data_IF_698265315947
#
_entry.id   IF_698265315947
#
_cell.length_a   1.000
_cell.length_b   1.000
_cell.length_c   1.000
_cell.angle_alpha   90.00
_cell.angle_beta   90.00
_cell.angle_gamma   90.00
#
_symmetry.space_group_name_H-M   'P 1'
#
loop_
_entity.id
_entity.type
_entity.pdbx_description
1 polymer ?
#
# COMPACT_ATOMS: atom_id res chain seq x y z
N UNK A 1 -26.14 40.05 -19.01
CA UNK A 1 -26.51 38.51 -19.06
C UNK A 1 -25.02 37.79 -20.03
N UNK A 2 -24.88 38.23 -21.10
CA UNK A 2 -23.92 37.55 -21.88
C UNK A 2 -22.57 37.55 -21.54
N UNK A 3 -21.82 38.27 -20.91
CA UNK A 3 -20.78 38.78 -20.27
C UNK A 3 -20.57 38.09 -19.06
N UNK A 4 -21.67 37.72 -18.22
CA UNK A 4 -21.43 36.88 -17.01
C UNK A 4 -21.66 35.35 -17.62
N UNK A 5 -22.11 34.87 -18.78
CA UNK A 5 -22.24 33.58 -19.17
C UNK A 5 -20.84 33.19 -19.99
N UNK A 6 -20.45 34.22 -20.76
CA UNK A 6 -18.44 34.22 -20.87
C UNK A 6 -18.18 33.71 -20.29
N UNK A 7 -17.82 34.41 -19.03
CA UNK A 7 -17.06 34.66 -17.38
C UNK A 7 -17.19 33.28 -17.10
N UNK A 8 -18.63 32.73 -16.99
CA UNK A 8 -19.16 31.31 -16.27
C UNK A 8 -18.36 30.84 -16.90
N UNK A 9 -18.66 30.03 -18.56
CA UNK A 9 -17.92 29.21 -19.49
C UNK A 9 -16.67 29.44 -19.60
N UNK A 10 -16.05 30.89 -19.44
CA UNK A 10 -14.38 30.65 -19.51
C UNK A 10 -13.63 30.10 -18.31
N UNK A 11 -14.64 30.27 -17.21
CA UNK A 11 -14.04 29.69 -15.85
C UNK A 11 -14.26 28.02 -15.42
N UNK A 12 -15.42 27.93 -16.15
CA UNK A 12 -15.66 26.32 -16.45
C UNK A 12 -14.14 25.32 -17.29
N UNK A 13 -14.13 26.05 -18.14
CA UNK A 13 -13.23 25.49 -19.07
C UNK A 13 -11.46 25.41 -18.29
N UNK A 14 -11.37 26.35 -17.49
CA UNK A 14 -10.28 27.13 -16.96
C UNK A 14 -9.54 25.42 -15.38
N UNK A 15 -11.24 25.33 -15.13
CA UNK A 15 -11.12 24.30 -13.99
C UNK A 15 -11.15 22.88 -14.27
N UNK A 16 -11.47 22.11 -15.85
CA UNK A 16 -11.87 21.32 -16.42
C UNK A 16 -10.23 20.55 -16.26
N UNK A 17 -10.45 19.18 -16.32
CA UNK A 17 -9.29 18.48 -16.91
C UNK A 17 -9.83 17.98 -18.44
N UNK A 18 -8.60 18.01 -19.54
CA UNK A 18 -9.06 17.99 -20.88
C UNK A 18 -9.44 16.68 -21.49
N UNK A 19 -9.22 15.16 -20.39
CA UNK A 19 -9.11 13.82 -20.52
C UNK A 19 -10.34 13.39 -20.43
N UNK A 20 -11.12 13.87 -18.89
CA UNK A 20 -12.07 13.23 -18.06
C UNK A 20 -12.76 13.50 -17.70
N UNK A 21 -13.37 15.42 -18.25
CA UNK A 21 -14.14 16.13 -17.84
C UNK A 21 -14.25 16.59 -16.33
N UNK A 22 -13.96 15.43 -15.38
CA UNK A 22 -13.63 16.27 -13.81
C UNK A 22 -12.81 17.45 -13.58
N UNK A 23 -12.95 17.94 -12.49
CA UNK A 23 -12.33 19.42 -12.35
C UNK A 23 -10.67 18.77 -12.07
N UNK A 24 -9.96 19.69 -12.87
CA UNK A 24 -8.53 19.70 -12.41
C UNK A 24 -7.92 19.75 -11.29
N UNK A 25 -6.29 20.06 -10.89
CA UNK A 25 -5.43 20.12 -9.77
C UNK A 25 -5.74 21.58 -9.59
N UNK A 26 -6.00 22.56 -10.55
CA UNK A 26 -6.30 23.99 -10.21
C UNK A 26 -6.86 24.22 -9.28
N UNK A 27 -8.41 23.50 -9.63
CA UNK A 27 -9.64 24.27 -8.82
C UNK A 27 -9.50 23.73 -7.46
N UNK A 28 -9.12 22.63 -7.59
CA UNK A 28 -8.45 22.39 -5.91
C UNK A 28 -7.64 23.56 -5.31
N UNK A 29 -6.65 23.67 -6.13
CA UNK A 29 -5.58 24.88 -5.45
C UNK A 29 -6.32 26.38 -5.16
N UNK A 30 -7.10 26.57 -5.99
CA UNK A 30 -7.69 27.75 -5.79
C UNK A 30 -9.01 27.88 -5.08
N UNK A 31 -9.94 27.14 -5.24
CA UNK A 31 -11.02 26.85 -4.50
C UNK A 31 -11.24 26.11 -3.90
N UNK A 32 -10.66 24.98 -3.45
CA UNK A 32 -10.82 23.88 -2.16
C UNK A 32 -10.09 23.64 -1.17
N UNK A 33 -8.88 23.77 -1.50
CA UNK A 33 -7.65 23.57 -0.59
C UNK A 33 -7.76 23.97 0.52
N UNK A 34 -7.97 25.49 1.44
CA UNK A 34 -8.22 26.08 2.34
C UNK A 34 -9.52 26.49 2.58
N UNK A 35 -10.67 25.45 2.38
CA UNK A 35 -11.76 25.26 2.55
C UNK A 35 -12.22 24.64 3.94
N UNK A 36 -12.72 25.28 4.75
CA UNK A 36 -12.91 24.44 5.97
C UNK A 36 -14.53 23.76 5.76
N UNK A 37 -14.84 22.81 5.85
CA UNK A 37 -16.42 22.08 5.55
C UNK A 37 -16.41 21.22 6.40
N UNK A 38 -17.38 20.63 6.56
CA UNK A 38 -18.07 19.39 6.76
C UNK A 38 -18.04 18.77 5.48
N UNK A 39 -16.94 17.57 5.20
CA UNK A 39 -17.32 16.98 4.67
C UNK A 39 -16.56 15.30 4.21
N UNK A 40 -17.04 14.36 3.39
CA UNK A 40 -16.24 13.24 3.16
C UNK A 40 -15.24 13.62 2.08
N UNK A 41 -13.83 13.29 2.02
CA UNK A 41 -13.07 13.36 1.51
C UNK A 41 -12.01 12.46 1.07
N UNK A 42 -11.82 11.86 0.04
CA UNK A 42 -11.58 10.49 -0.15
C UNK A 42 -10.29 11.12 -1.17
N UNK A 43 -9.46 9.97 -1.32
CA UNK A 43 -8.28 9.76 -2.54
C UNK A 43 -8.47 8.51 -3.02
N UNK A 44 -8.24 9.01 -4.53
CA UNK A 44 -8.28 7.28 -5.29
C UNK A 44 -7.56 7.39 -6.55
N UNK A 45 -7.11 6.22 -6.42
CA UNK A 45 -6.15 6.00 -7.28
C UNK A 45 -6.29 4.49 -8.08
N UNK A 46 -5.99 4.43 -9.33
CA UNK A 46 -6.31 3.29 -10.49
C UNK A 46 -5.19 2.37 -10.25
N UNK A 47 -5.01 1.20 -9.83
CA UNK A 47 -4.26 0.33 -9.61
C UNK A 47 -3.82 0.10 -11.36
N UNK A 48 -2.26 -0.71 -10.89
CA UNK A 48 -1.75 -0.93 -12.29
C UNK A 48 -2.06 0.21 -13.77
N UNK A 49 -2.03 0.96 -13.38
CA UNK A 49 -2.55 2.57 -14.52
C UNK A 49 -1.48 2.42 -15.67
N UNK A 50 -0.46 2.74 -15.45
CA UNK A 50 0.77 2.22 -15.84
C UNK A 50 1.00 1.09 -16.73
N UNK A 51 1.05 0.14 -16.50
CA UNK A 51 0.86 -1.31 -16.89
C UNK A 51 -0.33 -1.14 -17.84
N UNK A 52 -0.92 -0.46 -17.53
CA UNK A 52 -2.38 -0.26 -18.60
C UNK A 52 -2.20 0.29 -20.01
N UNK A 53 -1.27 1.29 -19.54
CA UNK A 53 -0.64 1.77 -20.86
C UNK A 53 0.10 1.40 -21.42
N UNK A 54 1.53 0.96 -21.09
CA UNK A 54 2.30 -0.43 -21.87
C UNK A 54 2.02 -1.08 -22.33
N UNK A 55 0.53 -1.60 -22.07
CA UNK A 55 0.35 -3.20 -22.66
C UNK A 55 -0.67 -2.87 -23.73
N UNK A 56 -1.79 -2.07 -23.36
CA UNK A 56 -2.64 -1.39 -24.33
C UNK A 56 -2.49 0.06 -25.03
N UNK A 57 -1.59 0.68 -24.64
CA UNK A 57 -1.31 1.96 -25.19
C UNK A 57 -2.12 3.04 -24.39
N UNK A 58 -1.46 4.37 -24.66
CA UNK A 58 -2.16 5.67 -24.30
C UNK A 58 -3.33 5.89 -24.69
N UNK A 59 -4.44 5.74 -25.48
CA UNK A 59 -5.21 5.78 -26.01
C UNK A 59 -6.36 4.56 -24.96
N UNK A 60 -5.85 3.80 -25.22
CA UNK A 60 -6.85 2.53 -23.71
C UNK A 60 -6.40 3.35 -22.21
N UNK A 61 -5.28 3.70 -22.05
CA UNK A 61 -5.48 4.70 -20.44
C UNK A 61 -6.41 5.58 -20.25
N UNK A 62 -6.09 6.44 -21.11
CA UNK A 62 -7.39 7.31 -21.96
C UNK A 62 -8.96 7.36 -21.60
N UNK A 63 -9.03 6.29 -22.06
CA UNK A 63 -10.63 5.28 -21.90
C UNK A 63 -10.52 4.72 -20.97
N UNK A 64 -10.11 4.42 -20.10
CA UNK A 64 -9.68 3.90 -18.80
C UNK A 64 -10.29 5.18 -17.43
N UNK A 65 -9.33 6.08 -17.43
CA UNK A 65 -9.60 7.09 -17.29
C UNK A 65 -10.88 7.66 -17.34
N UNK A 66 -11.38 7.87 -18.31
CA UNK A 66 -12.83 8.28 -19.01
C UNK A 66 -13.90 7.32 -18.49
N UNK A 67 -13.47 6.13 -18.26
CA UNK A 67 -14.89 5.29 -18.15
C UNK A 67 -14.49 5.11 -16.41
N UNK A 68 -13.47 5.38 -15.41
CA UNK A 68 -13.58 5.69 -14.41
C UNK A 68 -14.56 6.73 -13.81
N UNK A 69 -14.37 8.35 -14.48
CA UNK A 69 -14.92 9.34 -14.54
C UNK A 69 -16.46 9.22 -14.15
N UNK A 70 -16.49 8.31 -15.64
CA UNK A 70 -17.87 8.33 -15.73
C UNK A 70 -19.02 8.06 -14.84
N UNK A 71 -18.38 6.83 -14.18
CA UNK A 71 -19.08 5.80 -13.37
C UNK A 71 -18.81 6.20 -12.12
N UNK A 72 -18.00 7.30 -11.36
CA UNK A 72 -18.07 7.82 -10.42
C UNK A 72 -18.74 9.32 -10.49
N UNK A 73 -18.96 9.92 -11.61
CA UNK A 73 -19.95 11.13 -11.63
C UNK A 73 -21.59 10.43 -11.38
N UNK A 74 -21.92 9.28 -11.94
CA UNK A 74 -23.56 8.33 -12.18
C UNK A 74 -23.38 8.05 -10.62
N UNK A 75 -22.11 7.74 -9.37
CA UNK A 75 -22.47 7.92 -8.39
C UNK A 75 -22.53 8.78 -7.44
N UNK A 76 -22.15 9.82 -7.92
CA UNK A 76 -22.55 11.15 -6.80
C UNK A 76 -23.31 12.14 -7.32
N UNK A 77 -23.25 13.23 -6.19
CA UNK A 77 -24.14 14.30 -6.38
C UNK A 77 -23.77 15.31 -7.20
N UNK A 78 -24.51 16.08 -7.91
CA UNK A 78 -24.14 17.18 -8.40
C UNK A 78 -23.64 17.98 -7.33
N UNK A 79 -23.92 18.13 -6.03
CA UNK A 79 -23.04 18.91 -5.33
C UNK A 79 -21.73 18.25 -5.03
N UNK A 80 -21.02 17.34 -5.25
CA UNK A 80 -20.25 16.83 -5.04
C UNK A 80 -19.34 17.09 -6.13
N UNK A 81 -18.09 17.16 -5.48
CA UNK A 81 -16.84 17.32 -6.02
C UNK A 81 -15.42 16.52 -6.64
N UNK A 82 -15.25 16.05 -7.69
CA UNK A 82 -14.47 15.38 -8.57
C UNK A 82 -13.41 15.60 -8.96
N UNK A 83 -12.36 15.68 -8.74
CA UNK A 83 -10.96 16.71 -9.28
C UNK A 83 -9.90 15.39 -9.66
N UNK A 84 -9.51 15.64 -10.86
CA UNK A 84 -8.31 15.14 -11.46
C UNK A 84 -7.12 15.62 -10.61
N UNK A 85 -6.55 15.03 -9.61
CA UNK A 85 -5.34 15.13 -8.62
C UNK A 85 -3.92 14.80 -9.54
N UNK A 86 -3.56 13.88 -9.82
CA UNK A 86 -2.44 13.56 -10.74
C UNK A 86 -2.87 12.45 -11.82
N UNK A 87 -1.56 11.92 -12.44
CA UNK A 87 -1.96 11.09 -14.24
C UNK A 87 -3.37 10.41 -13.58
N UNK A 88 -3.17 9.28 -12.71
CA UNK A 88 -4.06 8.26 -12.32
C UNK A 88 -4.98 8.31 -11.18
N UNK A 89 -4.89 9.55 -10.57
CA UNK A 89 -5.36 9.85 -9.25
C UNK A 89 -6.01 10.95 -9.11
N UNK A 90 -7.44 10.64 -7.92
CA UNK A 90 -8.47 11.29 -8.43
C UNK A 90 -9.25 11.74 -6.83
N UNK A 91 -9.69 13.10 -6.47
CA UNK A 91 -10.00 13.76 -5.41
C UNK A 91 -11.77 13.45 -5.45
N UNK A 92 -12.18 12.65 -4.38
CA UNK A 92 -13.70 13.18 -4.05
C UNK A 92 -13.85 13.91 -3.11
N UNK A 93 -14.59 14.86 -3.08
CA UNK A 93 -15.32 15.77 -1.92
C UNK A 93 -16.61 15.79 -2.42
N UNK A 94 -17.04 15.07 -0.93
CA UNK A 94 -18.26 14.81 -0.72
C UNK A 94 -19.03 16.15 0.40
N UNK A 95 -19.57 17.13 0.47
CA UNK A 95 -20.26 18.03 1.43
C UNK A 95 -21.57 17.52 2.24
N UNK A 96 -21.25 17.28 3.09
CA UNK A 96 -22.53 17.50 4.03
C UNK A 96 -22.94 15.80 4.24
N UNK A 97 -22.15 15.18 4.39
CA UNK A 97 -22.44 13.14 4.32
C UNK A 97 -22.10 12.94 5.37
N UNK A 98 -22.97 11.66 5.80
CA UNK A 98 -22.39 11.13 6.81
C UNK A 98 -21.51 10.03 6.95
N UNK A 99 -20.82 9.52 7.76
CA UNK A 99 -19.75 8.15 7.58
C UNK A 99 -20.23 7.31 7.07
N UNK A 100 -21.42 6.54 7.45
CA UNK A 100 -21.99 5.48 6.59
C UNK A 100 -22.39 5.78 5.43
N UNK A 101 -22.59 7.12 4.95
CA UNK A 101 -23.46 6.88 3.25
C UNK A 101 -21.69 7.33 2.53
N UNK A 102 -21.37 8.29 3.31
CA UNK A 102 -19.63 8.14 2.36
C UNK A 102 -18.90 6.83 2.51
N UNK A 103 -19.11 5.95 3.32
CA UNK A 103 -18.41 4.66 3.35
C UNK A 103 -19.21 3.77 1.78
N UNK A 104 -20.13 3.72 2.28
CA UNK A 104 -21.33 3.03 1.43
C UNK A 104 -20.61 3.46 -0.39
N UNK A 105 -20.65 4.75 -0.45
CA UNK A 105 -20.59 5.04 -2.05
C UNK A 105 -19.23 4.89 -2.16
N UNK A 106 -18.46 4.66 -1.31
CA UNK A 106 -16.98 4.56 -2.12
C UNK A 106 -16.55 3.35 -2.16
N UNK A 107 -17.97 2.27 -1.65
CA UNK A 107 -17.65 0.69 -1.60
C UNK A 107 -18.39 0.36 -3.19
N UNK A 108 -19.76 1.16 -3.44
CA UNK A 108 -20.21 1.29 -4.61
C UNK A 108 -19.66 1.40 -5.87
N UNK A 109 -18.99 2.92 -5.74
CA UNK A 109 -18.35 3.40 -6.42
C UNK A 109 -17.10 2.31 -7.37
N UNK A 110 -16.13 1.52 -6.16
CA UNK A 110 -15.17 0.47 -6.29
C UNK A 110 -15.69 -0.97 -7.26
N UNK A 111 -16.85 -1.12 -6.52
CA UNK A 111 -17.87 -2.13 -7.31
C UNK A 111 -17.60 -2.12 -8.74
N UNK A 112 -18.85 -0.92 -8.67
CA UNK A 112 -19.34 -0.39 -10.18
C UNK A 112 -18.10 -0.37 -10.93
N UNK A 113 -17.10 0.12 -10.97
CA UNK A 113 -15.67 0.33 -11.57
C UNK A 113 -14.66 -1.43 -11.71
N UNK A 114 -15.05 -1.97 -10.72
CA UNK A 114 -14.43 -3.76 -11.00
C UNK A 114 -14.91 -3.94 -12.39
N UNK A 115 -16.94 -4.16 -11.89
CA UNK A 115 -17.85 -4.86 -12.52
C UNK A 115 -17.63 -4.59 -14.40
N UNK A 116 -16.89 -3.18 -14.72
CA UNK A 116 -17.32 -2.79 -15.81
C UNK A 116 -16.07 -2.90 -16.49
N UNK A 117 -16.77 -2.80 -18.13
CA UNK A 117 -15.76 -3.19 -19.19
C UNK A 117 -14.90 -2.02 -19.50
N UNK A 118 -13.99 -1.73 -20.24
CA UNK A 118 -13.41 -0.38 -21.05
C UNK A 118 -13.98 -0.51 -22.19
N UNK A 119 -14.73 0.55 -22.62
CA UNK A 119 -15.32 0.60 -24.16
C UNK A 119 -13.89 0.33 -25.04
N UNK A 120 -14.05 -0.51 -25.76
CA UNK A 120 -13.25 -1.47 -27.04
C UNK A 120 -12.05 -1.69 -26.62
N UNK A 121 -11.99 -2.29 -25.25
CA UNK A 121 -10.62 -2.94 -24.54
C UNK A 121 -11.39 -3.99 -23.81
N UNK A 122 -12.18 -5.09 -24.23
CA UNK A 122 -12.99 -5.95 -23.40
C UNK A 122 -11.74 -6.91 -22.30
N UNK A 123 -10.37 -7.12 -22.77
CA UNK A 123 -9.21 -7.71 -21.83
C UNK A 123 -9.06 -6.70 -20.67
N UNK A 124 -8.99 -5.34 -20.94
CA UNK A 124 -8.27 -4.25 -19.65
C UNK A 124 -9.84 -4.28 -18.56
N UNK A 125 -9.24 -4.40 -17.45
CA UNK A 125 -9.99 -4.90 -16.41
C UNK A 125 -9.35 -3.36 -15.13
N UNK A 126 -10.31 -2.37 -15.23
CA UNK A 126 -10.10 -1.69 -13.74
C UNK A 126 -10.18 -1.87 -12.47
N UNK A 127 -9.87 -1.36 -11.77
CA UNK A 127 -9.43 -1.58 -10.08
C UNK A 127 -9.26 -0.48 -9.57
N UNK A 128 -9.94 0.10 -8.16
CA UNK A 128 -9.26 1.14 -7.92
C UNK A 128 -8.76 0.87 -6.02
N UNK A 129 -7.82 2.00 -5.61
CA UNK A 129 -7.71 1.61 -4.37
C UNK A 129 -7.75 3.26 -3.62
N UNK A 130 -8.70 3.17 -2.80
CA UNK A 130 -9.64 4.31 -2.47
C UNK A 130 -9.06 4.49 -0.45
N UNK A 131 -9.01 6.12 -0.03
CA UNK A 131 -8.65 5.92 1.66
C UNK A 131 -9.40 7.22 1.67
N UNK A 132 -10.22 6.86 2.39
CA UNK A 132 -11.36 7.85 2.82
C UNK A 132 -11.34 8.02 4.30
N UNK A 133 -11.83 10.02 4.40
CA UNK A 133 -11.61 10.53 5.80
C UNK A 133 -12.90 11.37 5.83
N UNK A 134 -13.23 11.83 7.18
CA UNK A 134 -14.40 12.79 7.25
C UNK A 134 -13.66 14.50 7.79
N UNK A 135 -13.74 15.53 7.16
CA UNK A 135 -12.56 16.49 7.87
C UNK A 135 -13.29 16.75 9.49
N UNK A 136 -14.46 16.86 9.73
CA UNK A 136 -14.71 17.43 11.48
C UNK A 136 -14.55 18.51 12.14
N UNK A 137 -14.56 19.79 10.82
CA UNK A 137 -13.94 20.73 10.66
C UNK A 137 -13.08 20.95 10.86
N UNK A 138 -12.18 20.39 10.18
CA UNK A 138 -10.73 20.66 9.51
C UNK A 138 -10.75 21.19 8.54
N UNK A 139 -9.30 21.40 7.82
CA UNK A 139 -9.35 21.65 6.47
C UNK A 139 -9.79 21.08 5.31
N UNK A 140 -9.61 21.14 4.04
CA UNK A 140 -9.70 20.05 2.81
C UNK A 140 -8.30 19.28 2.83
N UNK A 141 -7.02 20.40 2.71
CA UNK A 141 -5.78 20.14 2.86
C UNK A 141 -5.49 18.58 3.67
N UNK A 142 -6.06 18.70 5.38
CA UNK A 142 -5.39 18.19 6.16
C UNK A 142 -6.42 16.55 6.10
N UNK A 143 -7.54 16.74 5.37
CA UNK A 143 -7.91 15.58 5.44
C UNK A 143 -7.59 14.36 3.80
N UNK A 144 -7.06 15.54 2.84
CA UNK A 144 -6.47 14.69 1.97
C UNK A 144 -4.99 14.25 2.49
N UNK A 145 -4.30 14.72 3.34
CA UNK A 145 -3.15 14.10 4.35
C UNK A 145 -3.40 13.02 4.67
N UNK A 146 -4.83 13.12 5.50
CA UNK A 146 -5.48 11.86 6.40
C UNK A 146 -5.89 10.61 5.15
N UNK A 147 -6.45 11.05 4.18
CA UNK A 147 -6.82 10.08 3.07
C UNK A 147 -5.83 9.36 2.20
N UNK A 148 -4.70 10.05 1.76
CA UNK A 148 -3.54 9.62 1.27
C UNK A 148 -2.84 8.43 2.04
N UNK A 149 -2.77 8.49 3.42
CA UNK A 149 -2.45 7.54 3.86
C UNK A 149 -2.87 6.14 4.44
N UNK A 150 -4.20 6.68 3.91
CA UNK A 150 -5.28 5.43 3.64
C UNK A 150 -4.83 4.75 2.54
N UNK A 151 -5.13 5.31 1.44
CA UNK A 151 -4.91 5.26 0.02
C UNK A 151 -4.07 4.76 -0.19
N UNK A 152 -2.67 4.58 0.42
CA UNK A 152 -1.86 3.95 0.21
C UNK A 152 -1.44 2.58 0.96
N UNK A 153 -2.58 2.65 2.18
CA UNK A 153 -2.96 0.74 2.31
C UNK A 153 -3.93 -0.18 1.75
N UNK A 154 -4.82 0.93 1.14
CA UNK A 154 -5.78 0.39 0.04
C UNK A 154 -4.89 -0.14 -0.62
N UNK A 155 -3.89 0.33 -1.49
CA UNK A 155 -2.93 -0.06 -2.71
C UNK A 155 -2.09 -1.42 -2.08
N UNK A 156 -1.74 -1.63 -0.92
CA UNK A 156 -1.07 -2.88 -0.70
C UNK A 156 -1.79 -3.89 -0.99
N UNK A 157 -3.28 -3.83 -0.76
CA UNK A 157 -4.31 -4.92 -1.08
C UNK A 157 -4.80 -4.57 -2.37
N UNK A 158 -4.88 -3.96 -3.02
CA UNK A 158 -5.61 -3.51 -4.23
C UNK A 158 -6.88 -3.73 -4.46
N UNK A 159 -7.76 -3.10 -5.27
CA UNK A 159 -8.91 -2.90 -5.62
C UNK A 159 -9.75 -3.05 -3.99
N UNK A 160 -8.69 -2.19 -3.17
CA UNK A 160 -10.09 -1.72 -1.76
C UNK A 160 -10.21 -0.57 -1.37
N UNK A 161 -11.27 -0.32 -0.78
CA UNK A 161 -11.65 1.14 -0.30
C UNK A 161 -11.25 1.05 1.40
N UNK A 162 -10.20 1.56 1.87
CA UNK A 162 -9.89 2.29 3.17
C UNK A 162 -10.58 3.36 4.07
N UNK A 163 -11.37 3.28 5.11
CA UNK A 163 -12.12 4.27 5.55
C UNK A 163 -11.48 4.85 7.26
N UNK A 164 -12.03 6.00 7.64
CA UNK A 164 -11.66 5.84 8.89
C UNK A 164 -12.61 5.08 10.19
N UNK A 165 -13.54 4.92 9.14
CA UNK A 165 -14.63 4.09 9.84
C UNK A 165 -14.13 2.63 9.92
N UNK A 166 -13.30 1.89 9.06
CA UNK A 166 -12.61 0.29 9.21
C UNK A 166 -11.93 0.66 9.67
N UNK A 167 -10.98 1.33 9.86
CA UNK A 167 -10.29 1.46 11.43
C UNK A 167 -10.78 1.36 12.74
N UNK A 168 -12.00 2.14 12.87
CA UNK A 168 -12.77 2.12 14.08
C UNK A 168 -13.11 0.58 14.32
N UNK A 169 -13.70 0.05 13.75
CA UNK A 169 -14.67 -1.41 13.91
C UNK A 169 -13.39 -2.62 14.19
N UNK A 170 -11.75 -2.18 12.73
CA UNK A 170 -10.93 -3.07 13.39
C UNK A 170 -10.46 -3.19 14.74
N UNK A 171 -10.15 -1.42 15.58
CA UNK A 171 -9.98 -1.56 17.01
C UNK A 171 -10.88 -2.00 17.15
N UNK A 172 -12.50 -2.27 17.34
CA UNK A 172 -12.86 -2.69 17.99
C UNK A 172 -13.24 -4.75 17.72
N UNK A 173 -12.68 -5.03 16.71
CA UNK A 173 -12.74 -6.65 16.35
C UNK A 173 -11.57 -7.22 16.07
N UNK A 174 -10.31 -6.53 15.68
CA UNK A 174 -9.27 -7.27 15.50
C UNK A 174 -8.04 -6.84 16.47
N UNK A 175 -7.59 -7.27 17.38
CA UNK A 175 -5.94 -7.29 17.80
C UNK A 175 -5.38 -6.91 16.39
N UNK A 176 -4.94 -5.59 15.97
CA UNK A 176 -4.43 -5.24 14.88
C UNK A 176 -3.07 -6.42 15.33
N UNK A 177 -2.37 -7.30 15.04
CA UNK A 177 -1.27 -7.89 14.90
C UNK A 177 -0.20 -6.85 14.44
N UNK A 178 0.35 -5.91 14.99
CA UNK A 178 1.13 -4.89 14.88
C UNK A 178 2.24 -5.96 14.29
N UNK A 179 2.84 -5.09 13.44
CA UNK A 179 4.02 -5.92 12.66
C UNK A 179 4.92 -5.67 13.47
N UNK A 180 5.82 -7.17 13.89
CA UNK A 180 6.73 -6.97 15.09
C UNK A 180 8.40 -6.95 14.51
N UNK A 181 8.68 -5.34 15.15
CA UNK A 181 10.30 -5.41 14.82
C UNK A 181 10.98 -5.59 16.14
N UNK A 182 12.01 -6.36 15.72
CA UNK A 182 13.17 -6.48 17.14
C UNK A 182 14.20 -5.72 17.02
N UNK A 183 14.47 -4.68 18.03
CA UNK A 183 15.54 -3.58 17.97
C UNK A 183 16.40 -4.36 19.16
N UNK A 184 17.98 -4.30 18.52
CA UNK A 184 18.44 -5.23 18.90
C UNK A 184 20.14 -4.30 18.96
N UNK A 185 20.22 -3.62 20.06
CA UNK A 185 21.65 -2.38 20.77
C UNK A 185 21.87 -3.05 22.14
N UNK A 186 23.06 -3.05 22.51
CA UNK A 186 23.45 -2.98 23.89
C UNK A 186 23.07 -1.63 24.84
N UNK A 187 22.96 -0.40 24.32
CA UNK A 187 22.61 0.60 24.65
C UNK A 187 21.16 0.64 24.86
N UNK A 188 20.81 0.86 26.24
CA UNK A 188 19.35 1.30 26.59
C UNK A 188 19.08 2.07 25.88
N UNK A 189 19.69 3.65 26.11
CA UNK A 189 18.80 4.52 25.70
C UNK A 189 18.96 4.56 24.08
N UNK A 190 19.65 3.66 23.14
CA UNK A 190 19.50 4.13 21.69
C UNK A 190 18.12 3.46 21.93
N UNK A 191 17.92 1.93 22.40
CA UNK A 191 16.38 1.01 22.42
C UNK A 191 15.15 1.85 22.26
N UNK A 192 15.36 2.84 23.43
CA UNK A 192 14.44 3.17 23.90
C UNK A 192 14.36 4.69 23.05
N UNK A 193 15.18 5.42 22.27
CA UNK A 193 15.18 6.33 21.24
C UNK A 193 14.47 5.25 19.92
N UNK A 194 15.01 4.54 19.92
CA UNK A 194 13.97 3.25 18.76
C UNK A 194 12.82 3.19 18.70
N UNK A 195 12.88 2.76 20.00
CA UNK A 195 11.15 1.86 20.51
C UNK A 195 9.91 3.70 20.23
N UNK A 196 10.50 4.55 21.12
CA UNK A 196 10.07 5.92 20.77
C UNK A 196 9.81 6.30 19.63
N UNK A 197 10.08 5.98 18.31
CA UNK A 197 9.87 6.26 17.42
C UNK A 197 9.00 5.30 16.39
N UNK A 198 9.00 4.02 17.01
CA UNK A 198 7.99 3.42 16.19
C UNK A 198 7.12 2.47 16.71
N UNK A 199 7.14 2.61 18.34
CA UNK A 199 5.70 2.27 18.98
C UNK A 199 4.28 2.44 18.35
N UNK A 200 3.97 3.53 17.74
CA UNK A 200 2.71 3.60 17.77
C UNK A 200 2.38 3.12 16.55
N UNK A 201 3.13 2.44 15.09
CA UNK A 201 3.11 2.08 14.25
C UNK A 201 2.99 0.27 14.73
N UNK A 202 4.37 -0.12 15.28
CA UNK A 202 4.97 -1.24 15.11
C UNK A 202 4.69 -1.74 16.51
N UNK A 203 5.09 -3.51 16.92
CA UNK A 203 5.06 -4.01 18.12
C UNK A 203 6.48 -4.22 18.05
N UNK A 204 7.57 -3.43 19.25
CA UNK A 204 8.69 -3.27 19.43
C UNK A 204 9.19 -4.54 20.63
N UNK A 205 10.21 -5.77 20.05
CA UNK A 205 10.71 -6.22 20.74
C UNK A 205 11.80 -6.17 20.57
N UNK A 206 12.41 -5.97 22.54
CA UNK A 206 14.16 -5.60 22.31
C UNK A 206 14.89 -7.14 23.00
N UNK A 207 16.08 -6.84 22.46
CA UNK A 207 17.32 -7.84 22.72
C UNK A 207 18.64 -6.70 23.25
N UNK A 208 18.93 -7.02 23.92
CA UNK A 208 20.50 -5.98 24.11
C UNK A 208 21.42 -6.84 24.21
N UNK A 209 21.93 -7.97 23.41
CA UNK A 209 22.73 -8.69 23.11
C UNK A 209 22.67 -9.54 21.92
N UNK A 210 23.16 -9.92 21.30
CA UNK A 210 23.74 -11.23 20.21
C UNK A 210 22.69 -12.42 20.42
N UNK A 211 23.41 -12.95 21.47
CA UNK A 211 22.78 -14.46 22.11
C UNK A 211 21.02 -14.09 22.30
N UNK A 212 20.60 -12.99 22.80
CA UNK A 212 19.34 -12.67 23.18
C UNK A 212 18.37 -12.13 21.84
N UNK A 213 18.96 -12.04 20.70
CA UNK A 213 18.74 -11.99 19.39
C UNK A 213 17.92 -12.86 18.93
N UNK A 214 19.37 -13.68 18.87
CA UNK A 214 19.08 -15.41 18.15
C UNK A 214 18.11 -16.20 18.91
N UNK A 215 17.76 -15.90 20.03
CA UNK A 215 16.69 -16.86 20.89
C UNK A 215 15.43 -15.99 20.60
N UNK A 216 15.38 -14.96 20.05
CA UNK A 216 14.06 -14.63 19.94
C UNK A 216 13.59 -14.43 18.49
N UNK A 217 14.93 -14.65 17.66
CA UNK A 217 14.52 -15.10 16.27
C UNK A 217 14.27 -16.49 16.27
N UNK A 218 14.79 -17.73 17.20
CA UNK A 218 14.23 -18.62 17.12
C UNK A 218 12.83 -18.78 17.88
N UNK A 219 12.47 -17.93 18.95
CA UNK A 219 11.26 -18.30 18.80
C UNK A 219 10.42 -17.95 18.27
N UNK A 220 10.12 -16.33 17.55
CA UNK A 220 9.19 -15.47 17.01
C UNK A 220 9.33 -15.93 15.59
N UNK A 221 10.19 -16.43 15.13
CA UNK A 221 10.65 -16.58 13.91
C UNK A 221 9.93 -15.69 12.84
N UNK A 222 9.01 -16.43 11.68
CA UNK A 222 8.54 -15.49 10.65
C UNK A 222 7.32 -14.22 11.18
N UNK A 223 7.25 -14.51 12.50
CA UNK A 223 5.96 -13.24 13.13
C UNK A 223 6.87 -11.55 12.94
N UNK A 224 8.26 -12.01 13.36
CA UNK A 224 9.14 -10.84 13.04
C UNK A 224 9.41 -10.57 11.84
N UNK A 225 9.03 -8.90 11.44
CA UNK A 225 8.47 -8.29 10.70
C UNK A 225 9.81 -7.87 9.91
N UNK A 226 10.75 -7.21 10.82
CA UNK A 226 12.49 -7.02 10.82
C UNK A 226 12.96 -6.68 11.93
N UNK A 227 14.34 -7.04 11.68
CA UNK A 227 15.56 -6.13 12.70
C UNK A 227 15.97 -5.56 12.40
N UNK A 228 15.77 -4.27 13.61
CA UNK A 228 17.21 -3.70 13.59
C UNK A 228 18.36 -3.92 14.51
N UNK A 229 19.17 -3.65 13.88
CA UNK A 229 20.31 -4.59 15.06
C UNK A 229 21.92 -3.96 14.13
N UNK A 230 22.16 -3.41 15.85
CA UNK A 230 23.52 -2.33 15.95
C UNK A 230 24.72 -3.07 15.62
N UNK A 231 25.62 -3.04 14.91
CA UNK A 231 27.10 -3.76 14.80
C UNK A 231 27.77 -4.27 15.69
N UNK A 232 28.16 -3.38 16.99
CA UNK A 232 29.21 -3.27 18.12
C UNK A 232 28.53 -3.43 18.45
N UNK A 233 28.42 -4.79 19.58
CA UNK A 233 27.92 -4.92 20.39
C UNK A 233 28.36 -6.69 21.59
N UNK A 234 28.90 -6.45 22.79
CA UNK A 234 29.38 -7.19 23.42
C UNK A 234 28.49 -8.97 23.43
N UNK A 235 29.87 -9.82 23.61
CA UNK A 235 29.43 -11.20 23.62
C UNK A 235 28.82 -11.76 22.36
N UNK A 236 28.29 -11.10 21.38
CA UNK A 236 27.89 -11.66 20.15
C UNK A 236 27.71 -10.45 19.15
N UNK A 237 28.53 -10.01 18.25
CA UNK A 237 28.65 -8.72 17.40
C UNK A 237 27.10 -8.96 16.18
N UNK A 238 26.94 -7.86 15.39
CA UNK A 238 25.55 -7.79 14.83
C UNK A 238 26.46 -8.55 13.55
N UNK A 239 27.59 -8.85 12.86
CA UNK A 239 27.97 -9.45 11.83
C UNK A 239 28.14 -11.20 12.17
N UNK A 240 28.17 -11.48 13.45
CA UNK A 240 27.86 -12.84 13.57
C UNK A 240 26.48 -13.19 13.97
N UNK A 241 25.78 -12.32 14.28
CA UNK A 241 24.05 -12.64 14.50
C UNK A 241 23.72 -12.79 12.44
N UNK A 242 24.30 -11.90 11.95
CA UNK A 242 23.72 -12.30 10.23
C UNK A 242 24.28 -13.60 10.18
N UNK A 243 25.77 -13.82 10.28
CA UNK A 243 26.32 -15.38 10.21
C UNK A 243 25.41 -16.55 10.56
N UNK A 244 24.70 -16.38 11.71
CA UNK A 244 23.89 -17.56 12.13
C UNK A 244 22.43 -17.38 11.44
N UNK A 245 22.06 -15.62 10.80
CA UNK A 245 20.84 -15.70 10.34
C UNK A 245 20.63 -16.47 8.72
N UNK A 246 21.96 -16.01 7.84
CA UNK A 246 22.27 -16.39 6.58
C UNK A 246 22.68 -18.67 6.98
N UNK A 247 23.12 -18.84 7.76
CA UNK A 247 23.11 -20.43 7.89
C UNK A 247 21.79 -21.39 7.95
N UNK A 248 20.92 -19.96 8.76
CA UNK A 248 19.60 -20.94 9.15
C UNK A 248 18.84 -20.42 8.22
N UNK A 249 18.71 -19.52 7.11
CA UNK A 249 17.84 -19.21 5.96
C UNK A 249 16.93 -18.31 6.42
N UNK A 250 17.28 -17.49 7.81
CA UNK A 250 16.54 -16.51 8.34
C UNK A 250 16.62 -14.89 7.14
N UNK A 251 17.65 -14.78 6.87
CA UNK A 251 17.45 -13.36 6.22
C UNK A 251 17.14 -13.76 5.10
N UNK A 252 16.24 -14.73 3.87
CA UNK A 252 15.78 -14.44 3.20
C UNK A 252 13.70 -14.28 3.74
N UNK A 253 13.63 -14.39 4.64
CA UNK A 253 12.33 -13.89 5.20
C UNK A 253 11.94 -13.26 6.16
N UNK A 254 13.06 -12.69 7.18
CA UNK A 254 13.32 -11.62 7.74
C UNK A 254 14.35 -9.91 7.53
N UNK A 255 13.89 -9.62 7.08
CA UNK A 255 14.76 -8.24 6.61
C UNK A 255 15.88 -7.35 7.60
N UNK A 256 16.95 -7.43 7.56
CA UNK A 256 17.85 -6.91 8.69
C UNK A 256 18.06 -5.19 8.25
N UNK A 257 17.68 -4.59 8.89
CA UNK A 257 18.78 -2.81 8.99
C UNK A 257 19.94 -2.67 9.84
N UNK A 258 20.86 -2.19 9.07
CA UNK A 258 22.09 -2.32 10.12
C UNK A 258 21.80 -1.36 10.65
N UNK A 259 22.47 -0.59 12.13
CA UNK A 259 22.65 0.82 12.57
C UNK A 259 24.36 0.52 12.91
N UNK A 260 24.75 1.66 12.79
CA UNK A 260 25.81 2.05 13.38
C UNK A 260 26.46 3.29 13.10
N UNK A 261 27.36 3.59 14.01
CA UNK A 261 28.14 4.92 14.06
C UNK A 261 29.31 4.77 13.52
N UNK A 262 29.59 4.02 12.87
CA UNK A 262 30.71 3.93 12.03
C UNK A 262 30.30 3.70 10.28
N UNK A 263 30.73 4.99 9.72
CA UNK A 263 30.49 5.57 8.54
C UNK A 263 31.57 4.94 7.61
N UNK A 264 32.59 3.91 7.74
CA UNK A 264 33.22 3.38 7.14
C UNK A 264 32.61 2.64 6.17
N UNK A 265 32.83 2.96 4.93
CA UNK A 265 32.78 2.30 3.58
C UNK A 265 32.80 0.31 3.84
N UNK A 266 33.60 0.24 4.35
CA UNK A 266 34.17 -1.31 4.20
C UNK A 266 33.41 -2.23 5.45
N UNK A 267 32.57 -1.76 6.65
CA UNK A 267 31.48 -2.03 7.14
C UNK A 267 30.43 -1.97 6.18
N UNK A 268 30.09 -1.10 5.87
CA UNK A 268 28.69 -0.81 4.85
C UNK A 268 28.63 -1.76 3.59
N UNK A 269 30.01 -2.08 3.06
CA UNK A 269 30.09 -3.09 1.94
C UNK A 269 29.94 -4.15 2.52
N UNK A 270 30.74 -4.44 3.62
CA UNK A 270 30.51 -5.86 4.34
C UNK A 270 29.09 -6.46 5.01
N UNK A 271 28.66 -5.31 5.48
CA UNK A 271 26.75 -5.89 5.90
C UNK A 271 25.78 -6.06 4.12
N UNK A 272 26.00 -5.35 3.36
CA UNK A 272 25.54 -5.71 2.50
C UNK A 272 25.97 -6.94 1.56
N UNK A 273 27.12 -7.37 1.88
CA UNK A 273 27.96 -9.30 1.24
C UNK A 273 26.86 -10.10 1.68
N UNK A 274 26.76 -9.34 3.71
CA UNK A 274 25.85 -10.21 4.47
C UNK A 274 24.69 -10.27 4.15
N UNK A 275 23.74 -9.61 3.42
CA UNK A 275 22.29 -9.84 2.93
C UNK A 275 21.45 -8.95 3.53
N UNK A 276 22.20 -7.81 4.05
CA UNK A 276 21.58 -6.77 5.05
C UNK A 276 20.51 -5.91 3.73
N UNK A 277 19.28 -5.74 4.13
CA UNK A 277 18.65 -4.83 3.40
C UNK A 277 18.46 -3.09 3.45
N UNK A 278 19.11 -2.88 4.69
CA UNK A 278 19.68 -1.17 4.49
C UNK A 278 20.77 -0.85 5.85
N UNK A 279 20.90 0.03 5.40
CA UNK A 279 21.99 0.72 6.83
C UNK A 279 21.45 1.74 7.03
N UNK A 280 21.73 2.44 8.83
CA UNK A 280 21.32 3.35 9.09
C UNK A 280 22.22 3.79 9.87
N UNK A 281 23.12 5.28 9.99
CA UNK A 281 23.94 5.88 10.69
C UNK A 281 23.36 6.94 11.77
N UNK A 282 24.39 6.87 13.30
CA UNK A 282 23.89 7.56 13.51
C UNK A 282 24.39 9.22 13.73
N UNK A 283 23.84 10.03 14.48
CA UNK A 283 22.67 10.19 14.69
C UNK A 283 21.37 9.61 14.12
N UNK A 284 20.51 9.37 14.91
CA UNK A 284 19.26 9.50 14.36
C UNK A 284 18.33 10.04 14.08
N UNK A 285 17.98 10.42 12.42
CA UNK A 285 16.56 11.39 11.94
C UNK A 285 15.41 10.06 12.57
N UNK A 286 14.38 10.55 13.24
CA UNK A 286 13.26 9.82 13.48
C UNK A 286 12.60 9.77 11.94
N UNK A 287 12.24 11.03 11.07
CA UNK A 287 11.54 10.49 9.78
C UNK A 287 12.16 9.81 8.68
N UNK A 288 13.49 9.63 8.66
CA UNK A 288 14.68 8.52 7.84
C UNK A 288 14.75 7.28 8.23
N UNK A 289 14.50 6.95 9.87
CA UNK A 289 14.39 5.80 10.17
C UNK A 289 12.86 4.93 10.51
N UNK A 290 12.13 6.13 10.06
CA UNK A 290 10.59 5.42 10.11
C UNK A 290 10.34 5.27 8.60
N UNK A 291 11.03 5.94 7.78
CA UNK A 291 10.86 5.98 6.21
C UNK A 291 11.49 4.56 5.64
N UNK A 292 12.50 3.88 6.24
CA UNK A 292 13.18 2.91 6.44
C UNK A 292 12.94 2.00 6.72
N UNK A 293 12.24 1.95 8.01
CA UNK A 293 12.02 0.62 8.55
C UNK A 293 10.45 0.09 7.24
N UNK A 294 9.93 1.24 7.40
CA UNK A 294 8.32 0.92 6.65
C UNK A 294 8.57 0.57 5.55
N UNK A 295 9.27 1.48 4.43
CA UNK A 295 9.57 0.72 3.38
C UNK A 295 10.44 -0.95 2.82
N UNK A 296 11.38 -1.06 3.90
CA UNK A 296 11.77 -2.37 3.96
C UNK A 296 10.80 -3.42 4.10
N UNK A 297 9.97 -3.26 5.30
CA UNK A 297 8.57 -3.83 5.40
C UNK A 297 7.45 -4.11 4.43
N UNK A 298 7.65 -2.75 3.75
CA UNK A 298 6.39 -2.94 2.76
C UNK A 298 7.15 -4.18 1.34
N UNK A 299 8.18 -3.84 0.91
CA UNK A 299 9.21 -4.37 -0.12
C UNK A 299 9.18 -5.79 0.18
N UNK A 300 9.21 -6.09 1.42
CA UNK A 300 9.20 -7.35 1.76
C UNK A 300 8.00 -8.15 2.02
N UNK A 301 7.02 -7.50 1.91
CA UNK A 301 5.64 -8.06 2.04
C UNK A 301 4.93 -8.18 0.88
N UNK A 302 5.54 -7.35 0.15
CA UNK A 302 4.79 -7.41 -1.06
C UNK A 302 5.14 -8.67 -1.83
N UNK A 303 7.30 -8.70 -1.72
CA UNK A 303 8.08 -10.07 -1.72
C UNK A 303 7.35 -11.43 -1.42
N UNK A 304 6.67 -11.47 -0.41
CA UNK A 304 6.39 -12.42 0.45
C UNK A 304 4.90 -13.02 -0.27
N UNK A 305 3.73 -11.81 -0.82
CA UNK A 305 2.80 -11.91 -1.28
C UNK A 305 3.03 -12.90 -3.04
N UNK A 306 3.97 -12.19 -3.40
CA UNK A 306 4.37 -12.72 -4.73
C UNK A 306 4.03 -14.26 -4.94
N UNK A 307 5.12 -14.51 -3.91
CA UNK A 307 5.91 -15.70 -3.67
C UNK A 307 4.69 -16.95 -3.60
N UNK A 308 3.66 -15.82 -2.36
CA UNK A 308 2.51 -16.73 -2.35
C UNK A 308 1.51 -16.95 -3.41
N UNK A 309 1.08 -15.91 -4.40
CA UNK A 309 0.49 -16.16 -5.48
C UNK A 309 0.79 -17.10 -6.62
N UNK A 310 2.38 -16.84 -6.77
CA UNK A 310 3.03 -17.69 -7.65
C UNK A 310 2.58 -19.18 -7.06
N UNK A 311 3.05 -19.69 -5.93
CA UNK A 311 2.62 -20.71 -5.38
C UNK A 311 1.19 -21.13 -5.44
N UNK A 312 0.38 -20.32 -5.29
CA UNK A 312 -0.79 -20.90 -5.47
C UNK A 312 -1.71 -21.35 -6.45
N UNK A 313 -1.02 -20.48 -7.42
CA UNK A 313 -0.93 -20.64 -9.36
C UNK A 313 -0.68 -22.02 -9.55
N UNK A 314 0.65 -22.32 -9.41
CA UNK A 314 1.39 -23.43 -9.51
C UNK A 314 0.02 -24.95 -8.76
N UNK A 315 0.15 -24.74 -7.75
CA UNK A 315 -1.28 -25.87 -7.39
C UNK A 315 -2.15 -25.93 -7.91
N UNK A 316 -3.00 -24.60 -8.18
CA UNK A 316 -3.71 -25.23 -9.15
C UNK A 316 -3.89 -25.49 -10.53
N UNK A 317 -2.55 -25.26 -11.11
CA UNK A 317 -2.28 -25.98 -12.19
C UNK A 317 -1.93 -27.16 -12.01
N UNK A 318 -1.24 -27.51 -11.35
CA UNK A 318 -1.06 -28.75 -10.97
C UNK A 318 -2.21 -29.81 -10.44
N UNK A 319 -3.40 -29.85 -9.79
CA UNK A 319 -4.69 -29.81 -9.71
C UNK A 319 -4.89 -30.07 -11.07
N UNK A 320 -5.52 -29.14 -12.13
CA UNK A 320 -6.21 -28.94 -13.59
C UNK A 320 -5.15 -29.99 -13.97
N UNK A 321 -3.74 -30.57 -14.62
CA UNK A 321 -3.35 -31.73 -14.92
C UNK A 321 -3.20 -32.83 -14.47
N UNK A 322 -3.75 -32.88 -13.05
CA UNK A 322 -3.93 -34.38 -12.21
C UNK A 322 -5.04 -34.90 -12.58
N UNK A 323 -6.27 -34.12 -12.63
CA UNK A 323 -7.58 -34.17 -13.21
C UNK A 323 -7.77 -34.24 -14.75
N UNK A 324 -7.18 -33.59 -15.37
CA UNK A 324 -6.84 -33.71 -16.90
C UNK A 324 -6.52 -34.97 -16.85
N UNK A 325 -5.22 -35.53 -16.44
CA UNK A 325 -4.93 -37.30 -16.56
C UNK A 325 -6.26 -37.93 -16.07
N UNK A 326 -6.66 -37.57 -15.10
CA UNK A 326 -8.35 -38.45 -14.75
C UNK A 326 -9.10 -39.13 -15.70
N UNK A 327 -9.01 -37.86 -16.14
CA UNK A 327 -10.09 -38.25 -17.11
C UNK A 327 -9.67 -38.82 -18.44
N UNK A 328 -8.56 -38.66 -18.67
CA UNK A 328 -8.07 -39.51 -20.20
C UNK A 328 -8.08 -40.63 -19.67
N UNK A 329 -7.43 -40.94 -18.81
CA UNK A 329 -7.38 -42.51 -17.70
C UNK A 329 -8.82 -42.75 -18.32
N UNK A 330 -10.03 -42.36 -17.74
CA UNK A 330 -11.04 -42.76 -17.56
C UNK A 330 -11.58 -42.77 -19.30
N UNK A 331 -11.53 -42.09 -20.31
CA UNK A 331 -11.69 -42.20 -21.48
C UNK A 331 -11.03 -43.39 -22.41
N UNK A 332 -10.09 -43.58 -21.79
CA UNK A 332 -9.17 -44.70 -22.18
C UNK A 332 -9.75 -46.25 -21.44
N UNK A 333 -9.64 -45.98 -20.52
CA UNK A 333 -11.26 -47.41 -20.12
C UNK A 333 -12.06 -47.75 -20.42
N UNK A 334 -12.71 -46.59 -20.99
CA UNK A 334 -14.12 -46.83 -21.32
C UNK A 334 -13.80 -47.55 -22.97
N UNK A 335 -12.73 -47.09 -23.25
CA UNK A 335 -12.53 -47.37 -24.86
C UNK A 335 -11.69 -48.91 -25.16
N UNK A 336 -11.19 -49.12 -23.94
CA UNK A 336 -11.01 -50.59 -23.94
C UNK A 336 -11.65 -51.45 -23.38
N UNK A 337 -12.99 -51.30 -22.92
CA UNK A 337 -13.98 -52.30 -22.54
C UNK A 337 -15.32 -52.63 -23.34
N UNK A 338 -14.70 -51.71 -24.69
CA UNK A 338 -15.94 -51.77 -25.85
C UNK A 338 -15.15 -52.88 -26.94
N UNK A 339 -14.37 -53.81 -26.51
CA UNK A 339 -13.42 -54.40 -27.39
C UNK A 339 -13.29 -55.80 -27.44
#
# INVERSE_FOLDING_TARGET
ERLIDIFVHYNDKLYRDAVTDAYNRRYYEDEMKNKKKNAGVALIDLDDFKLHNDIYGHQAGDMALYTVVDIIWKNIRKTDKLIRFGGDEFLLVMPEVTEEVFSQKLQLIQESIYNTNVPGYPNLRLSISAGGVLTEGGSIEEAVNRADKLMYQAKAMKNKVVTQKDKREQYGKQIQIKQRILVVDDSKMNREILCEMLKDDFEIIEATNGQECVSLIEQYGKEISLVLLDIVMPVMDGFEILMYMNRNHWIEDVPVIMISSEESENYIRKAFKFGVSDYISRPFDSKVVYQRVFNTIKLYAKQRRLISMVSDQMHEKEKNNQMMVEVLSQIMEFRNGES
#
